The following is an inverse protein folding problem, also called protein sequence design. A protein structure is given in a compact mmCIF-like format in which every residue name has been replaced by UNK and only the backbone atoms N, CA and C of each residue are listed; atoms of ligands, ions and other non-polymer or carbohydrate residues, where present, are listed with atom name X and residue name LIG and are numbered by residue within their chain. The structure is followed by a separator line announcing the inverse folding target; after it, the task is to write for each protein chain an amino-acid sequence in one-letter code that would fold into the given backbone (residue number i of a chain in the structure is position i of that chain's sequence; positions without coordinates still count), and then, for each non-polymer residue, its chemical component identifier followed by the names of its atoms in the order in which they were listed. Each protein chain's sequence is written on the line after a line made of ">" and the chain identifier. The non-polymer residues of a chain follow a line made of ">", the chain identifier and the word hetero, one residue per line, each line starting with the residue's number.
data_IF_403720981215
#
_entry.id   IF_403720981215
#
_cell.length_a   1.000
_cell.length_b   1.000
_cell.length_c   1.000
_cell.angle_alpha   90.00
_cell.angle_beta   90.00
_cell.angle_gamma   90.00
#
_symmetry.space_group_name_H-M   'P 1'
#
loop_
_entity.id
_entity.type
_entity.pdbx_description
1 polymer ?
#
# COMPACT_ATOMS: atom_id res chain seq x y z
N UNK A 1 -10.98 11.33 -19.57
CA UNK A 1 -10.62 12.11 -18.18
C UNK A 1 -12.26 11.83 -17.27
N UNK A 2 -11.92 11.56 -16.04
CA UNK A 2 -12.59 11.18 -15.25
C UNK A 2 -12.92 12.98 -14.89
N UNK A 3 -14.23 13.09 -14.81
CA UNK A 3 -15.42 14.03 -14.49
C UNK A 3 -14.95 15.12 -15.02
N UNK A 4 -13.81 15.78 -15.78
CA UNK A 4 -13.32 16.89 -16.57
C UNK A 4 -12.75 18.08 -15.33
N UNK A 5 -12.75 17.54 -14.36
CA UNK A 5 -12.72 18.44 -13.32
C UNK A 5 -11.04 18.62 -12.63
N UNK A 6 -10.64 19.59 -11.92
CA UNK A 6 -9.74 19.64 -10.60
C UNK A 6 -10.26 19.33 -9.76
N UNK A 7 -8.95 18.26 -9.24
CA UNK A 7 -9.76 17.78 -7.64
C UNK A 7 -8.41 18.46 -6.79
N UNK A 8 -8.67 18.97 -5.80
CA UNK A 8 -8.28 19.10 -4.27
C UNK A 8 -7.75 17.82 -3.48
N UNK A 9 -5.99 18.11 -3.54
CA UNK A 9 -5.36 16.60 -2.88
C UNK A 9 -4.79 17.57 -1.53
N UNK A 10 -5.10 16.66 -0.41
CA UNK A 10 -4.61 17.03 0.75
C UNK A 10 -3.06 17.18 0.66
N UNK A 11 -2.15 18.30 0.84
CA UNK A 11 -0.98 18.42 0.83
C UNK A 11 -0.44 17.27 2.08
N UNK A 12 -0.64 16.98 3.02
CA UNK A 12 -0.03 15.70 3.45
C UNK A 12 -0.71 14.47 4.07
N UNK A 13 -0.36 13.38 3.11
CA UNK A 13 -1.23 11.92 3.78
C UNK A 13 -0.69 11.96 5.57
N UNK A 14 -1.96 11.32 5.94
CA UNK A 14 -2.05 10.70 7.40
C UNK A 14 -1.71 9.03 6.93
N UNK A 15 -0.26 8.56 8.10
CA UNK A 15 0.37 7.51 7.97
C UNK A 15 0.30 6.81 9.26
N UNK A 16 -0.25 5.59 8.90
CA UNK A 16 -0.12 4.81 10.73
C UNK A 16 1.21 4.85 11.16
N UNK A 17 1.68 5.61 12.42
CA UNK A 17 2.72 5.36 13.08
C UNK A 17 3.87 4.62 13.06
N UNK A 18 2.92 3.03 12.93
CA UNK A 18 4.26 2.22 12.62
C UNK A 18 4.71 2.19 11.54
N UNK A 19 4.29 2.95 10.58
CA UNK A 19 4.69 3.00 9.32
C UNK A 19 5.65 4.49 8.81
N UNK A 20 5.39 5.12 10.05
CA UNK A 20 6.40 6.22 9.90
C UNK A 20 7.87 6.60 10.42
N UNK A 21 8.33 5.30 11.36
CA UNK A 21 9.43 5.17 11.87
C UNK A 21 10.57 4.22 11.09
N UNK A 22 11.46 5.23 10.57
CA UNK A 22 12.44 4.48 9.86
C UNK A 22 13.35 3.31 10.53
N UNK A 23 13.03 1.81 9.81
CA UNK A 23 13.50 0.56 10.73
C UNK A 23 14.05 0.53 11.82
N UNK A 24 13.36 0.16 12.71
CA UNK A 24 14.68 -0.14 13.91
C UNK A 24 16.00 -0.07 14.38
N UNK A 25 16.30 1.26 14.61
CA UNK A 25 17.27 2.28 15.37
C UNK A 25 16.56 3.50 16.25
N UNK A 26 16.83 3.96 17.62
CA UNK A 26 16.46 4.90 18.38
C UNK A 26 15.24 5.27 18.60
N UNK A 27 14.87 4.88 19.83
CA UNK A 27 13.87 5.14 20.45
C UNK A 27 13.97 6.70 21.11
N UNK A 28 13.87 7.77 20.92
CA UNK A 28 13.87 8.69 22.34
C UNK A 28 12.50 9.32 22.35
N UNK A 29 11.39 8.80 23.43
CA UNK A 29 10.13 8.97 24.68
C UNK A 29 9.64 10.23 24.45
N UNK A 30 10.48 11.56 24.16
CA UNK A 30 10.01 12.86 24.54
C UNK A 30 9.58 13.65 23.72
N UNK A 31 8.36 13.30 22.92
CA UNK A 31 7.83 14.22 21.92
C UNK A 31 6.57 14.59 21.89
N UNK A 32 6.31 15.92 21.59
CA UNK A 32 5.25 16.64 22.18
C UNK A 32 4.02 16.18 20.68
N UNK A 33 2.60 17.11 21.55
CA UNK A 33 1.60 16.43 20.52
C UNK A 33 1.91 16.46 19.24
N UNK A 34 2.36 17.86 18.67
CA UNK A 34 2.72 18.24 17.12
C UNK A 34 3.93 17.39 16.92
N UNK A 35 4.55 17.40 17.55
CA UNK A 35 5.89 15.94 17.13
C UNK A 35 5.06 14.80 16.74
N UNK A 36 4.15 14.49 17.51
CA UNK A 36 3.24 12.91 17.32
C UNK A 36 2.92 13.32 15.63
N UNK A 37 1.96 14.42 15.34
CA UNK A 37 1.78 14.87 14.21
C UNK A 37 1.95 14.90 13.17
N UNK A 38 3.07 15.60 13.20
CA UNK A 38 4.71 15.45 12.29
C UNK A 38 5.20 14.00 12.09
N UNK A 39 5.36 13.51 12.70
CA UNK A 39 6.10 11.69 13.07
C UNK A 39 4.05 10.76 12.68
N UNK A 40 3.37 11.33 12.01
CA UNK A 40 2.02 10.70 11.93
C UNK A 40 1.72 11.33 9.46
N UNK A 41 2.36 11.80 9.87
CA UNK A 41 1.85 12.61 8.41
C UNK A 41 3.36 12.13 7.71
N UNK A 42 3.31 12.57 6.13
CA UNK A 42 4.09 12.62 5.10
C UNK A 42 3.46 13.45 3.93
N UNK A 43 4.23 14.95 3.40
CA UNK A 43 3.95 15.18 2.13
C UNK A 43 3.48 14.86 1.43
N UNK A 44 2.31 14.86 0.75
CA UNK A 44 1.86 14.13 -0.33
C UNK A 44 2.85 14.27 -1.78
N UNK A 45 3.10 15.15 -1.97
CA UNK A 45 4.85 15.23 -3.00
C UNK A 45 5.87 14.40 -2.65
N UNK A 46 6.48 13.63 -1.19
CA UNK A 46 6.92 13.37 -1.27
C UNK A 46 7.03 11.67 -1.49
N UNK A 47 5.91 11.17 -1.46
CA UNK A 47 5.20 9.76 -1.72
C UNK A 47 4.95 9.59 -3.59
N UNK A 48 4.05 10.60 -3.81
CA UNK A 48 3.53 10.40 -5.30
C UNK A 48 3.69 11.80 -6.45
N UNK A 49 3.47 11.46 -7.52
CA UNK A 49 4.56 12.55 -8.54
C UNK A 49 2.94 13.07 -8.90
N UNK A 50 2.52 14.31 -8.72
CA UNK A 50 1.48 15.06 -8.75
C UNK A 50 1.27 15.79 -10.44
N UNK A 51 2.36 15.61 -11.14
CA UNK A 51 2.35 16.14 -12.55
C UNK A 51 1.67 14.68 -13.21
N UNK A 52 2.50 13.17 -12.94
CA UNK A 52 2.15 11.87 -13.72
C UNK A 52 0.30 11.67 -13.29
N UNK A 53 0.10 12.13 -11.89
CA UNK A 53 -1.09 12.16 -11.09
C UNK A 53 -2.22 13.36 -12.61
N UNK A 54 -2.00 14.23 -12.67
CA UNK A 54 -2.33 15.26 -13.51
C UNK A 54 -2.52 14.96 -14.60
N UNK A 55 -1.91 14.02 -15.74
CA UNK A 55 -1.90 13.36 -16.90
C UNK A 55 -3.45 12.67 -17.15
N UNK A 56 -4.42 11.92 -15.82
CA UNK A 56 -5.09 11.24 -15.81
C UNK A 56 -6.12 11.92 -15.24
N UNK A 57 -6.18 12.86 -13.76
CA UNK A 57 -7.19 13.68 -13.83
C UNK A 57 -6.21 15.11 -12.56
N UNK A 58 -6.54 16.16 -13.15
CA UNK A 58 -6.03 17.34 -13.14
C UNK A 58 -6.43 17.33 -11.48
N UNK A 59 -5.54 17.64 -11.12
CA UNK A 59 -5.17 17.69 -9.88
C UNK A 59 -4.71 18.96 -9.02
N UNK A 60 -4.68 19.57 -7.63
CA UNK A 60 -3.74 20.59 -7.40
C UNK A 60 -3.68 20.17 -5.48
N UNK A 61 -2.52 21.12 -4.98
CA UNK A 61 -2.63 20.54 -3.29
C UNK A 61 -3.26 21.57 -2.43
N UNK A 62 -3.70 21.01 -1.89
CA UNK A 62 -5.07 22.22 -0.61
C UNK A 62 -3.32 23.28 -0.32
N UNK A 63 -2.47 23.18 0.23
CA UNK A 63 -1.36 24.11 -0.04
C UNK A 63 -0.68 24.63 -1.10
N UNK A 64 -1.38 24.74 -2.16
CA UNK A 64 -0.57 25.17 -3.78
C UNK A 64 -1.03 26.78 -3.36
N UNK A 65 -0.36 27.37 -4.19
CA UNK A 65 -0.74 28.97 -4.55
C UNK A 65 -2.11 28.93 -5.28
N UNK A 66 -2.02 28.18 -6.78
CA UNK A 66 -3.02 28.07 -7.38
C UNK A 66 -4.74 27.64 -6.57
N UNK A 67 -4.15 27.05 -5.17
CA UNK A 67 -5.42 26.09 -4.60
C UNK A 67 -6.11 27.98 -3.88
N UNK A 68 -4.80 28.97 -3.18
CA UNK A 68 -5.04 30.03 -2.47
C UNK A 68 -5.88 31.09 -3.39
N UNK A 69 -5.28 31.40 -4.61
CA UNK A 69 -5.74 32.42 -5.56
C UNK A 69 -7.22 32.07 -5.95
N UNK A 70 -7.92 30.38 -5.99
CA UNK A 70 -9.08 30.49 -6.48
C UNK A 70 -9.73 30.07 -4.99
N UNK A 71 -9.49 30.39 -3.74
CA UNK A 71 -10.20 30.76 -2.50
C UNK A 71 -10.68 32.08 -2.96
N UNK A 72 -9.45 33.15 -2.66
CA UNK A 72 -9.90 34.12 -2.50
C UNK A 72 -10.48 34.92 -3.76
N UNK A 73 -10.69 34.18 -4.92
CA UNK A 73 -11.49 34.65 -6.19
C UNK A 73 -13.23 33.96 -6.22
N UNK A 74 -12.99 33.07 -6.25
CA UNK A 74 -14.21 32.38 -6.07
C UNK A 74 -15.04 33.11 -5.03
N UNK A 75 -14.69 33.85 -3.72
CA UNK A 75 -15.06 33.95 -2.53
C UNK A 75 -15.87 35.55 -3.27
N UNK A 76 -15.51 35.77 -4.01
CA UNK A 76 -16.14 37.32 -5.01
C UNK A 76 -16.76 37.09 -5.97
N UNK A 77 -16.84 35.91 -7.13
CA UNK A 77 -17.72 35.72 -8.25
C UNK A 77 -19.12 34.55 -7.40
N UNK A 78 -19.39 34.28 -6.53
CA UNK A 78 -20.54 33.42 -6.40
C UNK A 78 -19.68 31.73 -6.31
N UNK A 79 -21.17 30.78 -5.57
CA UNK A 79 -21.15 29.49 -5.05
C UNK A 79 -21.16 28.57 -6.13
N UNK A 80 -20.67 28.90 -7.84
CA UNK A 80 -20.72 28.11 -8.85
C UNK A 80 -19.31 27.10 -9.34
N UNK A 81 -18.70 27.64 -8.68
CA UNK A 81 -17.01 27.03 -9.56
C UNK A 81 -16.47 26.20 -8.40
N UNK A 82 -16.75 25.96 -7.24
CA UNK A 82 -16.34 24.84 -6.21
C UNK A 82 -16.97 24.65 -5.54
N UNK A 83 -17.27 22.88 -5.27
CA UNK A 83 -17.77 22.27 -3.96
C UNK A 83 -16.99 21.59 -3.11
N UNK A 84 -17.58 21.72 -1.95
CA UNK A 84 -17.17 20.85 -0.94
C UNK A 84 -17.85 20.28 -1.11
N UNK A 85 -17.48 18.27 -1.00
CA UNK A 85 -17.96 17.16 -1.27
C UNK A 85 -18.06 16.37 0.01
N UNK A 86 -18.12 16.70 0.48
CA UNK A 86 -17.76 16.04 1.87
C UNK A 86 -19.17 14.85 2.36
N UNK A 87 -18.62 13.18 2.42
CA UNK A 87 -19.83 12.77 2.51
C UNK A 87 -20.48 11.99 1.08
N UNK A 88 -20.17 12.73 -0.18
CA UNK A 88 -21.15 12.73 -1.44
C UNK A 88 -20.43 11.77 -2.25
N UNK A 89 -21.49 10.71 -2.74
CA UNK A 89 -20.68 9.18 -3.20
C UNK A 89 -20.03 9.63 -4.61
N UNK A 90 -19.29 8.87 -4.85
CA UNK A 90 -18.92 8.88 -6.50
C UNK A 90 -20.00 8.60 -8.02
N UNK A 91 -21.20 7.99 -7.60
CA UNK A 91 -22.42 8.11 -8.29
C UNK A 91 -23.18 9.56 -8.18
N UNK A 92 -23.38 9.77 -7.24
CA UNK A 92 -23.87 11.13 -6.70
C UNK A 92 -22.58 12.26 -7.80
N UNK A 93 -21.82 12.52 -7.56
CA UNK A 93 -20.88 13.39 -8.23
C UNK A 93 -20.60 13.39 -9.34
N UNK A 94 -21.01 11.77 -10.02
CA UNK A 94 -21.25 12.38 -11.87
C UNK A 94 -22.67 12.16 -12.20
N UNK A 95 -23.35 11.65 -11.52
CA UNK A 95 -24.78 11.48 -11.96
C UNK A 95 -25.98 13.08 -11.66
N UNK A 96 -25.61 13.30 -10.35
CA UNK A 96 -26.41 14.53 -9.98
C UNK A 96 -26.06 16.08 -10.66
N UNK A 97 -26.74 16.86 -11.20
CA UNK A 97 -26.50 18.01 -12.61
C UNK A 97 -26.18 19.17 -11.09
N UNK A 98 -26.37 19.21 -10.22
CA UNK A 98 -25.69 20.08 -9.43
C UNK A 98 -24.41 20.20 -9.06
N UNK A 99 -23.29 19.07 -9.48
CA UNK A 99 -22.05 19.01 -9.60
C UNK A 99 -21.55 18.93 -11.00
N UNK A 100 -22.02 19.29 -11.88
CA UNK A 100 -21.94 19.14 -13.18
C UNK A 100 -20.86 20.06 -13.61
N UNK A 101 -21.97 21.52 -13.41
CA UNK A 101 -20.68 23.18 -13.98
C UNK A 101 -19.68 22.99 -12.53
N UNK A 102 -19.35 22.55 -11.77
CA UNK A 102 -18.05 22.70 -11.05
C UNK A 102 -17.01 22.95 -11.46
N UNK A 103 -15.98 23.67 -11.03
CA UNK A 103 -14.79 23.24 -11.75
C UNK A 103 -13.94 22.69 -10.77
N UNK A 104 -13.87 22.91 -9.54
CA UNK A 104 -12.98 22.29 -8.80
C UNK A 104 -14.21 21.47 -7.67
N UNK A 105 -13.63 20.32 -7.44
CA UNK A 105 -14.35 19.37 -5.95
C UNK A 105 -13.12 19.31 -5.51
N UNK A 106 -13.49 20.36 -4.11
CA UNK A 106 -12.89 19.81 -2.72
C UNK A 106 -13.32 19.15 -2.07
N UNK A 107 -12.39 17.81 -2.07
CA UNK A 107 -12.31 16.70 -1.67
C UNK A 107 -11.43 16.48 -0.97
N UNK A 108 -10.89 17.31 0.07
CA UNK A 108 -10.17 16.88 1.41
C UNK A 108 -10.72 17.12 2.51
N UNK A 109 -12.40 17.60 2.45
CA UNK A 109 -13.16 17.72 3.44
C UNK A 109 -13.68 16.04 3.50
N UNK A 110 -13.04 15.38 2.85
CA UNK A 110 -13.89 13.90 3.28
C UNK A 110 -12.23 13.20 3.50
N UNK A 111 -12.18 12.80 4.94
CA UNK A 111 -10.84 11.86 5.26
C UNK A 111 -10.36 10.76 4.49
N UNK A 112 -11.16 10.16 3.63
CA UNK A 112 -11.34 8.98 2.53
C UNK A 112 -11.26 9.10 1.59
N UNK A 113 -11.25 9.79 0.90
CA UNK A 113 -11.68 10.23 -0.42
C UNK A 113 -10.50 10.29 -1.86
N UNK A 114 -9.09 10.72 -1.03
CA UNK A 114 -7.82 10.17 -1.70
C UNK A 114 -7.61 8.99 -1.70
N UNK A 115 -7.25 8.68 -0.11
CA UNK A 115 -6.13 8.05 0.30
C UNK A 115 -6.63 7.32 1.71
N UNK A 116 -6.78 5.86 1.49
CA UNK A 116 -8.38 5.02 2.61
C UNK A 116 -6.46 4.33 3.52
N UNK A 117 -5.64 5.39 4.33
CA UNK A 117 -4.39 4.82 5.17
C UNK A 117 -4.88 4.53 6.30
N UNK A 118 -5.71 5.26 7.21
CA UNK A 118 -5.74 5.52 8.35
C UNK A 118 -7.26 5.65 9.27
N UNK A 119 -8.19 5.36 8.94
CA UNK A 119 -9.57 5.36 9.52
C UNK A 119 -10.50 4.60 9.02
N UNK A 120 -10.67 4.42 8.10
CA UNK A 120 -12.38 3.51 7.58
C UNK A 120 -12.11 3.17 6.56
N UNK A 121 -11.13 1.98 6.06
CA UNK A 121 -10.80 1.18 4.53
C UNK A 121 -12.06 0.31 4.36
N UNK A 122 -13.04 0.37 4.87
CA UNK A 122 -14.35 -0.07 3.58
C UNK A 122 -15.09 0.34 3.22
N UNK A 123 -15.25 1.41 3.01
CA UNK A 123 -16.18 2.41 2.46
C UNK A 123 -15.51 2.98 0.95
N UNK A 124 -15.38 2.00 0.23
CA UNK A 124 -14.79 2.26 -1.33
C UNK A 124 -15.80 2.99 -2.23
N UNK A 125 -17.03 3.05 -1.50
CA UNK A 125 -17.88 4.12 -2.64
C UNK A 125 -17.44 5.42 -2.75
N UNK A 126 -16.87 5.99 -2.43
CA UNK A 126 -16.38 7.77 -2.07
C UNK A 126 -14.76 7.52 -2.43
N UNK A 127 -14.63 6.47 -3.03
CA UNK A 127 -13.26 6.72 -4.00
C UNK A 127 -13.27 6.86 -5.19
N UNK A 128 -13.12 7.78 -6.15
CA UNK A 128 -13.20 8.15 -7.03
C UNK A 128 -12.23 7.49 -8.42
N UNK A 129 -11.16 7.13 -7.53
CA UNK A 129 -9.93 6.49 -8.74
C UNK A 129 -9.78 4.48 -8.86
N UNK A 130 -9.25 4.10 -9.87
CA UNK A 130 -9.11 2.58 -9.05
C UNK A 130 -8.23 2.13 -8.19
N UNK A 131 -8.49 1.31 -7.43
CA UNK A 131 -7.44 1.08 -6.35
C UNK A 131 -5.90 1.12 -6.74
N UNK A 132 -5.77 0.20 -7.94
CA UNK A 132 -4.06 0.76 -8.21
C UNK A 132 -3.66 1.48 -8.94
N UNK A 133 -4.63 2.59 -9.05
CA UNK A 133 -4.23 3.88 -9.87
C UNK A 133 -3.21 4.67 -8.91
N UNK A 134 -2.78 5.04 -7.56
CA UNK A 134 -1.87 5.56 -7.01
C UNK A 134 -0.88 4.95 -6.71
N UNK A 135 -1.29 3.80 -6.17
CA UNK A 135 0.34 2.78 -6.44
C UNK A 135 1.64 3.30 -8.02
N UNK A 136 0.62 3.38 -8.79
CA UNK A 136 1.75 3.42 -10.17
C UNK A 136 2.01 4.89 -10.43
N UNK A 137 1.49 5.59 -9.38
CA UNK A 137 1.66 6.89 -9.42
C UNK A 137 2.72 7.62 -8.45
N UNK A 138 3.68 6.82 -7.90
CA UNK A 138 5.01 7.07 -7.13
C UNK A 138 5.75 8.12 -7.47
N UNK A 139 6.31 9.09 -6.75
CA UNK A 139 6.66 10.40 -6.82
C UNK A 139 8.11 9.76 -7.78
N UNK A 140 8.85 10.48 -8.11
CA UNK A 140 9.70 10.80 -9.37
C UNK A 140 11.11 9.76 -8.80
N UNK A 141 11.40 10.35 -7.71
CA UNK A 141 12.36 9.95 -7.05
C UNK A 141 12.34 8.53 -6.59
N UNK A 142 10.93 8.08 -5.87
CA UNK A 142 11.13 6.83 -5.28
C UNK A 142 10.91 5.57 -7.02
N UNK A 143 10.48 5.55 -8.15
CA UNK A 143 10.46 5.70 -9.40
C UNK A 143 12.31 5.67 -9.67
N UNK A 144 12.39 6.03 -9.79
CA UNK A 144 14.13 6.38 -10.39
C UNK A 144 14.84 5.16 -9.69
N UNK A 145 14.88 5.21 -8.20
CA UNK A 145 15.34 4.65 -7.13
C UNK A 145 14.87 2.98 -7.31
N UNK A 146 13.74 2.72 -7.19
CA UNK A 146 13.08 1.33 -8.16
C UNK A 146 13.99 0.68 -9.53
N UNK A 147 13.92 1.99 -10.09
CA UNK A 147 14.56 1.07 -11.48
C UNK A 147 15.98 1.13 -11.30
N UNK A 148 16.61 1.59 -11.00
CA UNK A 148 18.49 0.99 -10.27
C UNK A 148 18.37 -0.03 -9.46
N UNK A 149 17.32 -0.10 -8.64
CA UNK A 149 17.16 -1.76 -7.95
C UNK A 149 17.01 -2.85 -8.63
N UNK A 150 16.16 -2.53 -10.13
CA UNK A 150 15.53 -3.77 -10.55
C UNK A 150 16.68 -3.75 -11.92
N UNK A 151 17.30 -2.77 -12.21
CA UNK A 151 18.05 -3.20 -12.75
C UNK A 151 19.75 -3.35 -12.41
N UNK A 152 19.91 -3.57 -11.13
CA UNK A 152 21.03 -4.53 -10.62
C UNK A 152 20.51 -6.06 -10.15
N UNK A 153 19.19 -6.05 -9.48
CA UNK A 153 18.46 -7.66 -10.37
C UNK A 153 18.54 -8.29 -11.24
N UNK A 154 18.63 -7.60 -12.37
CA UNK A 154 18.18 -8.34 -13.32
C UNK A 154 17.27 -9.10 -14.13
N UNK A 155 16.94 -10.37 -14.51
CA UNK A 155 15.51 -11.22 -14.87
C UNK A 155 15.14 -11.81 -13.22
N UNK A 156 13.80 -11.49 -12.51
CA UNK A 156 13.81 -11.49 -11.19
C UNK A 156 12.50 -11.92 -11.08
N UNK A 157 12.17 -12.99 -9.63
CA UNK A 157 11.03 -12.78 -9.69
C UNK A 157 10.41 -12.47 -8.24
N UNK A 158 9.78 -12.01 -7.90
CA UNK A 158 8.86 -11.71 -6.61
C UNK A 158 7.91 -12.45 -5.79
N UNK A 159 7.99 -11.95 -4.45
CA UNK A 159 7.31 -12.45 -3.20
C UNK A 159 6.90 -11.44 -2.41
N UNK A 160 5.79 -11.45 -2.02
CA UNK A 160 5.41 -10.71 -0.96
C UNK A 160 4.89 -11.74 0.02
N UNK A 161 5.27 -11.60 1.32
CA UNK A 161 4.96 -11.85 2.45
C UNK A 161 4.69 -11.66 3.36
N UNK A 162 3.24 -10.93 3.99
CA UNK A 162 2.41 -10.49 4.77
C UNK A 162 2.11 -11.24 5.86
N UNK A 163 3.24 -11.14 6.74
CA UNK A 163 2.88 -12.45 8.16
C UNK A 163 2.70 -11.61 9.74
N UNK A 164 3.55 -10.72 10.22
CA UNK A 164 3.84 -10.72 10.90
C UNK A 164 2.21 -9.71 11.82
N UNK A 165 1.77 -8.82 11.09
CA UNK A 165 0.88 -7.89 11.60
C UNK A 165 -0.62 -8.93 11.50
N UNK A 166 -0.40 -10.32 10.69
CA UNK A 166 -1.97 -10.56 10.04
C UNK A 166 -1.42 -12.19 11.07
N UNK A 167 -0.64 -12.57 11.84
CA UNK A 167 -0.02 -13.54 12.62
C UNK A 167 -1.46 -13.29 14.19
N UNK A 168 -1.92 -12.81 14.17
CA UNK A 168 -3.15 -12.52 15.65
C UNK A 168 -3.85 -13.87 15.74
N UNK A 169 -3.56 -14.57 16.86
CA UNK A 169 -4.47 -15.37 17.83
C UNK A 169 -4.91 -15.16 18.91
N UNK A 170 -6.45 -15.84 19.24
CA UNK A 170 -6.96 -15.92 20.71
C UNK A 170 -7.18 -17.00 20.94
N UNK A 171 -7.47 -16.93 22.45
CA UNK A 171 -7.56 -18.65 23.09
C UNK A 171 -9.64 -18.38 23.17
N UNK A 172 -10.54 -19.20 22.43
CA UNK A 172 -12.08 -19.13 22.97
C UNK A 172 -12.30 -19.61 24.09
N UNK A 173 -13.32 -19.52 24.59
CA UNK A 173 -13.87 -19.92 25.87
C UNK A 173 -13.49 -20.93 26.47
N UNK A 174 -13.18 -22.19 25.50
CA UNK A 174 -12.48 -23.47 25.90
C UNK A 174 -11.02 -23.68 25.98
N UNK A 175 -10.45 -22.80 25.85
CA UNK A 175 -8.82 -22.40 25.37
C UNK A 175 -8.16 -22.42 24.44
N UNK A 176 -9.10 -22.89 23.25
CA UNK A 176 -8.22 -23.27 21.91
C UNK A 176 -7.96 -22.70 21.28
N UNK A 177 -7.06 -22.64 20.57
CA UNK A 177 -6.69 -21.49 19.85
C UNK A 177 -7.25 -20.86 18.45
N UNK A 178 -7.37 -20.25 18.06
CA UNK A 178 -7.95 -19.37 17.25
C UNK A 178 -7.55 -18.10 16.23
N UNK A 179 -7.58 -18.31 15.15
CA UNK A 179 -7.00 -17.11 13.99
C UNK A 179 -8.01 -16.65 13.11
N UNK A 180 -7.81 -15.37 12.32
CA UNK A 180 -8.24 -14.70 11.57
C UNK A 180 -7.89 -15.17 10.25
N UNK A 181 -7.16 -15.57 10.35
CA UNK A 181 -6.33 -16.49 9.14
C UNK A 181 -5.92 -17.83 9.09
N UNK A 182 -6.60 -18.78 9.04
CA UNK A 182 -5.98 -20.21 10.07
C UNK A 182 -5.23 -20.92 8.66
N UNK A 183 -4.56 -21.28 7.68
CA UNK A 183 -3.71 -21.20 6.87
C UNK A 183 -2.37 -20.10 6.90
N UNK A 184 -2.81 -19.13 6.74
CA UNK A 184 -1.93 -18.78 6.78
C UNK A 184 -0.22 -18.38 7.67
N UNK A 185 -0.33 -19.05 8.83
CA UNK A 185 1.43 -19.60 9.42
C UNK A 185 1.84 -20.36 8.45
N UNK A 186 1.09 -21.14 8.27
CA UNK A 186 1.06 -22.73 7.32
C UNK A 186 1.85 -22.22 5.95
N UNK A 187 1.47 -22.01 5.26
CA UNK A 187 1.55 -21.24 4.23
C UNK A 187 2.71 -20.58 3.88
N UNK A 188 2.62 -19.67 4.58
CA UNK A 188 3.90 -18.22 4.59
C UNK A 188 5.37 -19.16 5.39
N UNK A 189 5.11 -20.39 5.76
CA UNK A 189 6.38 -21.21 6.23
C UNK A 189 7.42 -21.15 5.02
N UNK A 190 9.18 -21.10 4.61
CA UNK A 190 9.68 -21.61 4.23
C UNK A 190 9.76 -23.08 3.39
N UNK A 191 9.29 -24.09 4.04
CA UNK A 191 9.20 -25.34 3.51
C UNK A 191 7.81 -25.33 2.43
N UNK A 192 6.32 -25.12 2.55
CA UNK A 192 5.46 -24.36 2.25
C UNK A 192 5.55 -23.38 0.61
N UNK A 193 6.40 -22.44 1.11
CA UNK A 193 6.91 -21.89 0.03
C UNK A 193 7.42 -22.22 -1.26
N UNK A 194 8.59 -22.96 -0.44
CA UNK A 194 9.15 -23.70 -1.69
C UNK A 194 8.32 -24.68 -2.47
N UNK A 195 7.38 -25.65 -1.72
CA UNK A 195 6.56 -26.24 -2.71
C UNK A 195 5.37 -25.38 -3.72
N UNK A 196 5.55 -24.25 -2.90
CA UNK A 196 3.84 -23.57 -3.87
C UNK A 196 4.50 -22.90 -5.14
N UNK A 197 5.83 -22.31 -5.02
CA UNK A 197 6.43 -21.34 -5.17
C UNK A 197 6.81 -22.28 -6.97
N UNK A 198 7.60 -23.49 -6.48
CA UNK A 198 8.02 -24.52 -7.54
C UNK A 198 7.61 -24.15 -8.94
N UNK A 199 5.88 -24.82 -8.68
CA UNK A 199 5.13 -24.76 -10.14
C UNK A 199 5.28 -23.38 -11.18
N UNK A 200 5.72 -22.39 -10.18
CA UNK A 200 5.61 -21.15 -10.95
C UNK A 200 7.19 -20.57 -11.55
N UNK A 201 8.08 -20.29 -10.41
CA UNK A 201 9.64 -20.24 -10.72
C UNK A 201 10.00 -21.18 -11.07
N UNK A 202 10.91 -21.56 -11.77
CA UNK A 202 12.22 -22.36 -11.80
C UNK A 202 13.44 -22.00 -10.96
N UNK A 203 14.03 -23.51 -10.57
CA UNK A 203 15.30 -23.43 -9.53
C UNK A 203 15.96 -22.67 -10.32
N UNK A 204 17.30 -22.03 -9.23
CA UNK A 204 18.45 -21.17 -9.57
C UNK A 204 17.85 -19.62 -10.04
N UNK A 205 16.45 -19.26 -9.80
CA UNK A 205 16.12 -18.21 -10.66
C UNK A 205 15.90 -16.88 -8.97
N UNK A 206 16.46 -15.83 -9.69
CA UNK A 206 16.69 -14.49 -8.08
C UNK A 206 15.12 -14.33 -8.00
N UNK A 207 14.95 -14.42 -6.53
CA UNK A 207 13.54 -14.12 -5.74
C UNK A 207 13.82 -13.23 -5.11
N UNK A 208 12.88 -12.00 -5.26
CA UNK A 208 12.84 -11.01 -4.54
C UNK A 208 12.08 -10.95 -3.40
N UNK A 209 12.35 -10.92 -1.85
CA UNK A 209 11.58 -10.99 -1.00
C UNK A 209 10.89 -9.46 -0.05
N UNK A 210 9.84 -9.17 -0.75
CA UNK A 210 9.09 -8.30 0.66
C UNK A 210 8.61 -8.93 1.40
N UNK A 211 9.04 -8.55 2.77
CA UNK A 211 8.32 -8.87 3.84
C UNK A 211 8.20 -8.04 4.94
N UNK A 212 7.14 -8.28 5.90
CA UNK A 212 7.25 -7.60 7.39
C UNK A 212 7.27 -9.11 8.73
N UNK A 213 8.08 -9.63 8.10
CA UNK A 213 8.66 -10.97 9.34
C UNK A 213 9.85 -10.37 10.01
N UNK A 214 9.77 -10.56 11.00
CA UNK A 214 10.88 -9.92 11.70
C UNK A 214 11.84 -10.76 12.28
N UNK A 215 11.72 -12.04 12.08
CA UNK A 215 12.80 -13.18 12.87
C UNK A 215 14.12 -13.04 11.60
N UNK A 216 15.16 -12.95 11.72
CA UNK A 216 16.40 -12.75 10.83
C UNK A 216 16.46 -14.24 10.43
N UNK A 217 16.37 -14.55 8.59
CA UNK A 217 16.89 -15.42 8.08
C UNK A 217 15.80 -16.46 8.07
N UNK A 218 14.29 -16.09 8.59
CA UNK A 218 13.50 -16.54 8.25
C UNK A 218 13.23 -17.47 6.85
N UNK A 219 13.48 -16.56 5.55
CA UNK A 219 13.23 -17.15 4.71
C UNK A 219 15.00 -17.89 4.04
N UNK A 220 15.64 -18.68 5.09
CA UNK A 220 16.89 -19.29 4.36
C UNK A 220 16.62 -20.08 3.68
N UNK A 221 16.00 -21.03 4.55
CA UNK A 221 15.60 -22.10 3.33
C UNK A 221 15.21 -22.26 1.92
N UNK A 222 15.15 -21.20 1.68
CA UNK A 222 14.64 -21.00 0.12
C UNK A 222 15.90 -20.94 -0.45
N UNK A 223 17.19 -20.84 -0.31
CA UNK A 223 18.32 -20.53 -0.61
C UNK A 223 18.33 -22.34 -1.70
N UNK A 224 18.32 -23.31 -0.89
CA UNK A 224 18.12 -24.33 -1.42
C UNK A 224 18.03 -24.68 -2.99
N UNK A 225 16.91 -23.29 -3.39
CA UNK A 225 16.70 -23.30 -5.01
C UNK A 225 16.55 -22.24 -5.51
N UNK A 226 16.49 -21.04 -4.65
CA UNK A 226 16.58 -19.98 -5.22
C UNK A 226 17.54 -18.47 -4.95
N UNK A 227 18.18 -17.83 -5.62
CA UNK A 227 19.36 -16.61 -5.34
C UNK A 227 17.86 -15.88 -4.41
N UNK A 228 18.36 -15.38 -3.23
CA UNK A 228 17.38 -14.53 -2.57
C UNK A 228 17.47 -13.38 -2.27
N UNK A 229 17.16 -12.02 -2.36
CA UNK A 229 17.44 -10.94 -2.72
C UNK A 229 16.16 -10.10 -1.78
N UNK A 230 16.98 -8.90 -1.16
CA UNK A 230 16.06 -8.10 -0.19
C UNK A 230 16.10 -6.89 -0.29
N UNK A 231 15.43 -5.52 0.38
CA UNK A 231 15.69 -4.49 0.23
C UNK A 231 16.99 -4.12 1.11
N UNK A 232 17.45 -4.60 2.45
CA UNK A 232 18.88 -4.26 2.80
C UNK A 232 19.83 -4.81 1.89
N UNK A 233 19.74 -5.49 0.87
CA UNK A 233 21.06 -5.72 -0.13
C UNK A 233 20.91 -4.99 -1.01
N UNK A 234 20.22 -3.51 -0.98
CA UNK A 234 20.59 -2.19 -1.58
C UNK A 234 20.35 -1.01 -0.79
N UNK A 235 20.72 -1.41 0.07
CA UNK A 235 20.80 0.07 1.46
C UNK A 235 22.08 1.41 0.90
N UNK A 236 22.12 0.86 0.32
CA UNK A 236 23.58 2.02 0.02
C UNK A 236 22.83 3.12 -1.19
N UNK A 237 21.42 2.53 -1.96
CA UNK A 237 21.36 3.36 -3.42
C UNK A 237 19.77 3.26 -2.33
N UNK A 238 18.97 2.61 -1.14
CA UNK A 238 17.98 3.17 -0.77
C UNK A 238 17.89 4.37 0.48
N UNK A 239 19.00 4.13 1.09
CA UNK A 239 19.30 4.67 2.44
C UNK A 239 19.36 6.24 2.53
N UNK A 240 19.84 6.96 1.61
CA UNK A 240 19.91 8.49 1.11
C UNK A 240 18.94 8.47 1.00
N UNK A 241 17.70 7.84 0.42
CA UNK A 241 16.02 8.82 0.15
C UNK A 241 15.01 8.47 1.30
N UNK A 242 15.21 6.90 1.54
CA UNK A 242 14.00 6.74 2.58
C UNK A 242 13.77 7.15 3.74
N UNK A 243 13.34 8.41 4.03
CA UNK A 243 12.70 8.85 4.87
C UNK A 243 12.01 8.09 6.20
N UNK A 244 11.23 7.40 5.76
CA UNK A 244 10.19 6.40 5.98
C UNK A 244 9.85 5.28 5.64
N UNK A 245 9.21 4.09 6.89
CA UNK A 245 8.84 2.74 5.83
C UNK A 245 7.60 2.58 4.62
N UNK A 246 7.03 3.76 5.24
CA UNK A 246 6.14 4.04 3.53
C UNK A 246 6.37 4.17 2.33
N UNK A 247 7.83 4.97 2.29
CA UNK A 247 8.50 5.40 0.71
C UNK A 247 9.01 3.70 0.94
N UNK A 248 10.09 3.44 1.73
CA UNK A 248 10.50 1.83 1.92
C UNK A 248 9.48 0.75 1.14
N UNK A 249 8.11 1.10 1.81
CA UNK A 249 7.26 -0.01 1.19
C UNK A 249 7.01 0.59 -0.18
N UNK A 250 6.67 1.58 -0.58
CA UNK A 250 6.32 1.93 -2.16
C UNK A 250 7.53 1.94 -3.26
N UNK A 251 8.49 1.78 -2.68
CA UNK A 251 9.92 1.39 -3.29
C UNK A 251 9.97 -0.28 -3.59
N UNK A 252 9.78 -1.03 -2.44
CA UNK A 252 9.59 -2.44 -2.52
C UNK A 252 8.16 -2.98 -3.51
N UNK A 253 7.42 -1.95 -3.84
CA UNK A 253 5.89 -2.24 -4.20
C UNK A 253 6.76 -2.52 -6.13
N UNK A 254 7.04 -1.41 -6.38
CA UNK A 254 7.54 -1.13 -7.42
C UNK A 254 8.57 -1.61 -8.31
N UNK A 255 9.51 -2.15 -7.31
CA UNK A 255 10.90 -3.44 -7.29
C UNK A 255 9.16 -4.47 -8.16
N UNK A 256 8.58 -5.19 -7.16
CA UNK A 256 7.55 -6.07 -7.43
C UNK A 256 7.07 -6.33 -8.00
N UNK A 257 6.62 -5.08 -8.89
CA UNK A 257 5.76 -4.44 -10.63
C UNK A 257 6.43 -5.09 -11.51
N UNK A 258 7.73 -4.99 -11.44
CA UNK A 258 8.71 -5.21 -12.35
C UNK A 258 9.68 -6.50 -12.65
N UNK A 259 9.13 -7.14 -11.66
CA UNK A 259 9.36 -8.91 -11.46
C UNK A 259 8.62 -9.61 -12.74
N UNK A 260 9.32 -10.72 -13.43
CA UNK A 260 8.71 -11.13 -14.26
C UNK A 260 7.56 -12.49 -13.43
N UNK A 261 7.73 -12.55 -12.14
CA UNK A 261 6.71 -13.35 -11.44
C UNK A 261 6.34 -12.69 -10.40
N UNK A 262 5.14 -12.26 -10.02
CA UNK A 262 5.08 -11.85 -9.01
C UNK A 262 3.98 -12.39 -7.64
N UNK A 263 4.22 -13.27 -6.62
CA UNK A 263 2.93 -13.72 -6.30
C UNK A 263 3.14 -12.89 -4.45
N UNK A 264 2.08 -12.58 -4.61
CA UNK A 264 1.24 -11.84 -3.30
C UNK A 264 1.14 -13.45 -1.70
N UNK A 265 1.18 -12.65 -0.70
CA UNK A 265 0.48 -13.69 0.29
C UNK A 265 -0.75 -13.77 0.06
N UNK A 266 -1.66 -12.87 -0.17
CA UNK A 266 -2.99 -13.36 -0.04
C UNK A 266 -3.76 -12.99 -1.43
N UNK A 267 -4.49 -13.73 -2.35
CA UNK A 267 -5.44 -13.66 -3.54
C UNK A 267 -6.34 -12.42 -3.45
N UNK A 268 -5.68 -11.32 -4.67
CA UNK A 268 -6.68 -10.29 -4.50
C UNK A 268 -8.00 -10.67 -5.48
N UNK A 269 -7.14 -10.95 -6.83
CA UNK A 269 -7.85 -10.91 -7.81
C UNK A 269 -7.48 -12.22 -8.61
N UNK A 270 -8.83 -12.65 -9.26
CA UNK A 270 -8.77 -14.09 -10.06
C UNK A 270 -7.15 -14.56 -10.75
N UNK A 271 -6.54 -13.74 -11.38
CA UNK A 271 -5.18 -14.07 -12.14
C UNK A 271 -4.08 -13.80 -10.88
N UNK A 272 -3.98 -13.71 -10.45
CA UNK A 272 -3.42 -13.26 -9.22
C UNK A 272 -2.37 -14.77 -8.56
N UNK A 273 -1.31 -15.18 -8.81
CA UNK A 273 -0.58 -16.15 -7.76
C UNK A 273 -0.49 -15.51 -6.67
N UNK A 274 -0.43 -16.12 -5.47
CA UNK A 274 -0.53 -16.03 -4.35
C UNK A 274 0.13 -17.50 -3.22
N UNK A 275 0.25 -17.42 -2.16
CA UNK A 275 1.03 -17.98 -1.23
C UNK A 275 0.07 -18.50 -0.22
N UNK A 276 -0.72 -18.30 0.17
CA UNK A 276 -2.27 -18.47 1.21
C UNK A 276 -3.59 -18.66 0.68
N UNK A 277 -4.10 -19.86 0.92
CA UNK A 277 -5.07 -20.52 0.23
C UNK A 277 -6.60 -19.23 1.39
N UNK A 278 -5.92 -18.37 2.12
CA UNK A 278 -6.84 -17.38 2.98
C UNK A 278 -7.13 -16.44 2.20
N UNK A 279 -8.66 -15.13 2.76
CA UNK A 279 -9.10 -14.08 1.95
C UNK A 279 -8.44 -13.41 2.30
N UNK A 280 -7.51 -12.11 1.62
CA UNK A 280 -7.05 -10.64 2.24
C UNK A 280 -7.86 -10.31 2.88
N UNK A 281 -9.39 -10.51 2.83
CA UNK A 281 -10.37 -9.99 3.95
C UNK A 281 -10.69 -10.68 4.38
N UNK A 282 -11.10 -11.32 5.70
CA UNK A 282 -11.80 -12.53 6.20
C UNK A 282 -13.19 -11.52 6.70
N UNK A 283 -13.82 -12.30 6.77
CA UNK A 283 -15.41 -12.50 7.44
C UNK A 283 -15.21 -11.45 8.75
N UNK A 284 -14.16 -11.22 9.51
CA UNK A 284 -14.33 -11.42 11.51
C UNK A 284 -14.13 -12.97 11.66
N UNK A 285 -14.11 -13.72 11.07
CA UNK A 285 -14.67 -15.67 11.96
C UNK A 285 -13.24 -15.75 12.56
N UNK A 286 -13.05 -16.13 13.60
CA UNK A 286 -12.38 -16.70 13.90
C UNK A 286 -12.32 -18.21 14.13
N UNK A 287 -10.98 -18.55 13.57
CA UNK A 287 -11.04 -20.18 13.42
C UNK A 287 -9.57 -21.31 13.90
N UNK A 288 -9.93 -22.41 13.76
CA UNK A 288 -8.85 -23.15 14.40
C UNK A 288 -7.20 -23.41 13.63
N UNK A 289 -6.46 -22.36 13.74
CA UNK A 289 -5.60 -22.37 13.05
C UNK A 289 -5.06 -23.75 12.43
N UNK A 290 -4.47 -24.46 10.77
CA UNK A 290 -4.16 -25.20 9.80
C UNK A 290 -2.47 -24.99 10.11
N UNK A 291 -2.03 -26.70 10.91
CA UNK A 291 -0.58 -26.30 10.48
C UNK A 291 0.04 -27.58 9.68
N UNK A 292 -0.99 -28.22 9.36
CA UNK A 292 -0.65 -29.32 8.57
C UNK A 292 -0.68 -29.21 7.22
N UNK A 293 -0.43 -30.27 6.13
CA UNK A 293 -0.96 -30.10 4.50
C UNK A 293 -2.02 -31.01 5.26
N UNK A 294 -3.14 -30.56 4.28
CA UNK A 294 -4.39 -31.66 4.18
C UNK A 294 -3.87 -32.76 3.20
N UNK A 295 -3.99 -33.98 3.57
CA UNK A 295 -3.34 -35.18 2.68
C UNK A 295 -3.99 -34.76 1.35
N UNK A 296 -2.84 -35.08 0.27
CA UNK A 296 -3.22 -35.25 -1.09
C UNK A 296 -4.68 -35.93 -1.06
N UNK A 297 -5.52 -36.16 -1.26
CA UNK A 297 -6.71 -37.21 -1.26
C UNK A 297 -5.91 -38.16 -2.25
N UNK A 298 -5.80 -39.53 -2.27
CA UNK A 298 -5.22 -40.81 -2.51
C UNK A 298 -6.45 -40.66 -4.27
#
# INVERSE_FOLDING_TARGET
>A
MFLQRTLVMPSRMCINPLHNKKGILHHSDNASLEDRWAASSCAMDSLYDMDLISDTVPVILDNSELWYQILSTSMKLGAREIAHVEGVSRVALNENNLYSNLVLINRTASPLSWFMECKDRNNRSAIMLPYSFLPSMAAKKLRDVADKVKAVLGDYDAIHVRRGDKMKTRKDKFGVERTLHPHLDRDTRPEFILRRIEKWVPPGRTIFIASNERTPGFFSLLSVRYKLAYSSNYSQILDPLIENNYQLFMIERLIMMGAKTFIKTFKLDETDLYLTDDPKKNNKMWQIPVYTMDEEGS
#
